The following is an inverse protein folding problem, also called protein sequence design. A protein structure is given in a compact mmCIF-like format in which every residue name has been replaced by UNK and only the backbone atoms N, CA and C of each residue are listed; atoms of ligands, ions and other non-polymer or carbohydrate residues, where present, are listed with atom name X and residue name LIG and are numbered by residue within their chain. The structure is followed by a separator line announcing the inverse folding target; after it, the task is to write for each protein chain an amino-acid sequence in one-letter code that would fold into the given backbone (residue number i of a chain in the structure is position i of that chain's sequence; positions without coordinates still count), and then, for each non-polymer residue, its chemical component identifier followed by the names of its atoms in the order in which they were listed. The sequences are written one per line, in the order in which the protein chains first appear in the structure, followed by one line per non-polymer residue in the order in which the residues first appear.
data_IF_004139162375
#
_entry.id   IF_004139162375
#
_cell.length_a   1.000
_cell.length_b   1.000
_cell.length_c   1.000
_cell.angle_alpha   90.00
_cell.angle_beta   90.00
_cell.angle_gamma   90.00
#
_symmetry.space_group_name_H-M   'P 1'
#
loop_
_entity.id
_entity.type
_entity.pdbx_description
1 polymer ?
#
# COMPACT_ATOMS: atom_id res chain seq x y z
N UNK A 1 6.84 -17.95 29.60
CA UNK A 1 6.25 -17.38 28.86
C UNK A 1 6.30 -15.69 29.34
N UNK A 2 6.50 -15.15 28.75
CA UNK A 2 5.72 -13.51 29.86
C UNK A 2 4.46 -13.51 30.24
N UNK A 3 4.16 -13.16 31.35
CA UNK A 3 3.22 -13.24 32.02
C UNK A 3 1.67 -12.49 31.19
N UNK A 4 2.11 -11.49 30.57
CA UNK A 4 1.37 -10.32 29.95
C UNK A 4 0.68 -11.03 28.05
N UNK A 5 1.79 -11.52 27.82
CA UNK A 5 1.94 -12.50 26.70
C UNK A 5 0.70 -13.81 26.81
N UNK A 6 0.73 -14.49 27.81
CA UNK A 6 -0.04 -15.64 28.06
C UNK A 6 -1.38 -14.71 29.06
N UNK A 7 -1.34 -13.53 29.27
CA UNK A 7 -2.85 -13.32 29.40
C UNK A 7 -3.10 -12.99 28.17
N UNK A 8 -2.87 -12.12 27.05
CA UNK A 8 -3.24 -11.73 25.55
C UNK A 8 -3.62 -13.30 24.83
N UNK A 9 -2.79 -14.83 24.85
CA UNK A 9 -3.16 -15.66 24.67
C UNK A 9 -4.32 -16.25 25.28
N UNK A 10 -4.42 -16.56 26.04
CA UNK A 10 -6.10 -17.03 26.92
C UNK A 10 -7.19 -16.16 26.89
N UNK A 11 -7.06 -14.33 26.55
CA UNK A 11 -7.99 -13.85 26.10
C UNK A 11 -8.32 -14.48 24.40
N UNK A 12 -7.44 -14.07 23.72
CA UNK A 12 -7.41 -15.00 22.21
C UNK A 12 -8.26 -16.33 22.08
N UNK A 13 -7.82 -17.30 23.01
CA UNK A 13 -8.36 -18.68 23.06
C UNK A 13 -9.65 -18.62 23.43
N UNK A 14 -10.47 -18.08 24.37
CA UNK A 14 -11.54 -17.53 24.71
C UNK A 14 -12.73 -16.59 23.96
N UNK A 15 -11.79 -15.95 23.23
CA UNK A 15 -12.44 -15.15 22.31
C UNK A 15 -12.98 -15.49 21.13
N UNK A 16 -11.93 -16.45 20.19
CA UNK A 16 -12.14 -17.22 19.33
C UNK A 16 -12.76 -18.79 19.68
N UNK A 17 -12.79 -18.78 20.79
CA UNK A 17 -13.39 -20.31 20.80
C UNK A 17 -12.55 -21.71 20.20
N UNK A 18 -11.11 -21.40 20.53
CA UNK A 18 -9.98 -22.44 20.09
C UNK A 18 -9.96 -23.30 21.33
N UNK A 19 -11.27 -23.75 21.57
CA UNK A 19 -10.70 -25.05 22.54
C UNK A 19 -10.45 -26.39 22.20
N UNK A 20 -10.69 -26.37 21.01
CA UNK A 20 -10.52 -27.52 20.07
C UNK A 20 -8.65 -27.40 19.15
N UNK A 21 -7.98 -26.70 19.84
CA UNK A 21 -7.20 -25.69 19.11
C UNK A 21 -5.45 -25.98 20.26
N UNK A 22 -4.54 -25.88 19.79
CA UNK A 22 -3.35 -26.36 20.88
C UNK A 22 -2.69 -24.92 19.77
N UNK A 23 -2.18 -24.16 20.65
CA UNK A 23 -1.28 -23.07 20.28
C UNK A 23 0.35 -23.84 19.56
N UNK A 24 0.39 -23.29 18.55
CA UNK A 24 1.33 -23.99 17.82
C UNK A 24 2.97 -23.35 18.06
N UNK A 25 2.72 -22.10 17.77
CA UNK A 25 3.23 -20.62 17.47
C UNK A 25 2.97 -19.61 18.01
N UNK A 26 4.31 -18.55 18.75
CA UNK A 26 3.58 -16.94 18.64
C UNK A 26 4.83 -16.41 18.27
N UNK A 27 4.96 -15.00 18.35
CA UNK A 27 5.70 -13.95 17.76
C UNK A 27 5.17 -12.55 18.29
N UNK A 28 6.07 -11.71 18.54
CA UNK A 28 5.49 -10.56 18.76
C UNK A 28 6.40 -9.60 17.35
N UNK A 29 5.52 -9.27 16.71
CA UNK A 29 5.87 -7.96 16.02
C UNK A 29 6.16 -6.34 15.89
N UNK A 30 6.64 -6.09 15.15
CA UNK A 30 6.75 -4.39 14.74
C UNK A 30 6.19 -4.20 13.58
N UNK A 31 5.91 -2.58 13.46
CA UNK A 31 5.20 -2.26 12.54
C UNK A 31 5.50 -0.39 12.87
N UNK A 32 5.95 0.31 11.92
CA UNK A 32 5.68 1.89 11.96
C UNK A 32 4.85 2.31 10.69
N UNK A 33 3.29 3.43 11.49
CA UNK A 33 2.24 3.44 10.69
C UNK A 33 2.52 4.53 10.04
N UNK A 34 1.49 5.09 9.03
CA UNK A 34 1.55 6.31 8.53
C UNK A 34 2.41 7.54 9.48
N UNK A 35 1.51 7.78 10.52
CA UNK A 35 2.16 8.57 11.36
C UNK A 35 3.38 8.86 12.43
N UNK A 36 4.03 7.51 11.71
CA UNK A 36 5.42 7.27 12.16
C UNK A 36 5.06 7.11 13.76
N UNK A 37 4.32 6.21 13.97
CA UNK A 37 4.33 5.30 15.34
C UNK A 37 4.45 3.81 15.06
N UNK A 38 5.03 3.77 15.90
CA UNK A 38 5.53 2.01 16.59
C UNK A 38 4.23 1.24 16.79
N UNK A 39 3.96 0.61 16.25
CA UNK A 39 2.59 -0.81 16.77
C UNK A 39 3.74 -1.80 17.03
N UNK A 40 2.94 -2.78 17.89
CA UNK A 40 3.43 -4.10 18.32
C UNK A 40 2.57 -4.65 18.25
N UNK A 41 2.39 -5.75 17.48
CA UNK A 41 1.39 -6.99 18.00
C UNK A 41 2.02 -8.08 18.12
N UNK A 42 0.99 -8.37 19.08
CA UNK A 42 1.33 -10.51 18.90
C UNK A 42 0.54 -11.01 17.87
N UNK A 43 1.35 -11.75 17.67
CA UNK A 43 0.33 -13.11 16.52
C UNK A 43 0.65 -14.33 17.20
N UNK A 44 -0.82 -15.20 17.13
CA UNK A 44 -0.91 -16.44 17.48
C UNK A 44 -1.16 -17.31 16.30
N UNK A 45 -0.40 -18.55 16.40
CA UNK A 45 -0.89 -19.34 15.56
C UNK A 45 -1.49 -20.80 16.37
N UNK A 46 -2.22 -21.16 15.91
CA UNK A 46 -3.18 -22.31 16.62
C UNK A 46 -3.64 -23.34 15.50
N UNK A 47 -3.04 -24.31 16.09
CA UNK A 47 -3.47 -25.95 15.00
C UNK A 47 -4.64 -26.56 15.67
N UNK A 48 -5.47 -26.89 14.59
CA UNK A 48 -6.85 -27.46 15.26
C UNK A 48 -6.02 -29.51 15.82
N UNK A 49 -7.02 -29.62 16.79
CA UNK A 49 -6.37 -31.31 17.77
C UNK A 49 -6.42 -31.97 17.16
N UNK A 50 -7.46 -31.73 15.62
CA UNK A 50 -7.85 -33.46 14.89
C UNK A 50 -7.41 -33.50 13.17
N UNK A 51 -6.64 -32.46 12.81
CA UNK A 51 -6.18 -31.97 11.74
C UNK A 51 -4.40 -32.14 11.82
N UNK A 52 -3.85 -33.11 10.61
CA UNK A 52 -2.32 -33.58 10.91
C UNK A 52 -1.87 -32.45 10.09
N UNK A 53 -0.48 -31.97 10.59
CA UNK A 53 0.52 -31.10 9.90
C UNK A 53 1.07 -31.82 8.55
N UNK A 54 0.67 -30.93 7.53
CA UNK A 54 1.33 -31.15 6.44
C UNK A 54 2.58 -31.26 6.23
N UNK A 55 3.31 -32.28 5.44
CA UNK A 55 4.81 -32.72 5.36
C UNK A 55 5.52 -31.12 4.66
N UNK A 56 4.85 -30.42 4.02
CA UNK A 56 5.41 -29.52 2.93
C UNK A 56 5.90 -28.25 4.23
N UNK A 57 5.40 -28.20 5.42
CA UNK A 57 5.60 -26.92 6.39
C UNK A 57 4.42 -25.82 6.28
N UNK A 58 3.29 -26.45 5.40
CA UNK A 58 2.13 -25.63 5.45
C UNK A 58 1.26 -25.48 6.08
N UNK A 59 0.70 -24.20 6.54
CA UNK A 59 -0.31 -24.54 7.75
C UNK A 59 -1.73 -25.78 7.66
N UNK A 60 -1.68 -26.54 8.61
CA UNK A 60 -2.98 -27.55 8.25
C UNK A 60 -4.40 -26.29 7.65
N UNK A 61 -5.22 -27.23 7.18
CA UNK A 61 -6.69 -26.28 6.96
C UNK A 61 -6.98 -26.06 8.15
N UNK A 62 -7.80 -24.99 8.15
CA UNK A 62 -8.62 -24.01 9.47
C UNK A 62 -7.60 -24.35 11.13
N UNK A 63 -6.48 -23.64 10.24
CA UNK A 63 -5.35 -23.21 11.56
C UNK A 63 -6.04 -21.81 11.46
N UNK A 64 -5.90 -21.17 12.89
CA UNK A 64 -6.09 -19.89 13.02
C UNK A 64 -4.94 -19.17 13.38
N UNK A 65 -4.74 -18.05 12.60
CA UNK A 65 -3.70 -17.18 12.47
C UNK A 65 -4.60 -15.73 13.13
N UNK A 66 -3.88 -15.20 14.40
CA UNK A 66 -4.59 -14.29 14.77
C UNK A 66 -3.90 -13.11 15.69
N UNK A 67 -3.98 -11.68 15.30
CA UNK A 67 -3.16 -10.71 15.83
C UNK A 67 -3.90 -10.08 16.64
N UNK A 68 -2.88 -9.45 18.10
CA UNK A 68 -3.97 -8.90 18.59
C UNK A 68 -2.56 -7.63 18.82
N UNK A 69 -3.20 -6.41 18.61
CA UNK A 69 -2.61 -5.29 19.35
C UNK A 69 -2.11 -4.99 20.93
N UNK A 70 -0.55 -5.28 21.00
CA UNK A 70 -0.44 -5.01 22.30
C UNK A 70 -0.86 -4.26 23.74
N UNK A 71 -0.94 -2.89 23.26
CA UNK A 71 -1.46 -1.74 24.04
C UNK A 71 -3.17 -1.93 23.91
N UNK A 72 -3.54 -1.80 22.88
CA UNK A 72 -5.18 -1.63 23.40
C UNK A 72 -6.05 -2.81 23.24
N UNK A 73 -4.98 -4.08 23.38
CA UNK A 73 -5.98 -5.71 23.08
C UNK A 73 -6.84 -5.82 22.07
N UNK A 74 -6.95 -5.01 21.40
CA UNK A 74 -8.13 -5.13 20.36
C UNK A 74 -7.51 -6.27 19.07
N UNK A 75 -8.27 -6.71 18.80
CA UNK A 75 -7.45 -7.65 17.67
C UNK A 75 -7.70 -6.91 16.50
N UNK A 76 -6.48 -7.53 15.82
CA UNK A 76 -5.68 -6.74 14.18
C UNK A 76 -6.46 -7.49 13.37
N UNK A 77 -6.15 -8.82 13.53
CA UNK A 77 -6.99 -9.85 12.27
C UNK A 77 -7.10 -11.30 13.37
N UNK A 78 -8.04 -12.36 12.31
CA UNK A 78 -8.22 -13.54 12.77
C UNK A 78 -8.30 -14.11 11.13
N UNK A 79 -7.19 -14.97 10.89
CA UNK A 79 -7.48 -15.85 9.57
C UNK A 79 -7.64 -16.74 9.95
N UNK A 80 -8.90 -17.86 9.44
CA UNK A 80 -8.88 -18.96 9.29
C UNK A 80 -8.67 -19.78 8.08
N UNK A 81 -7.38 -20.47 7.72
CA UNK A 81 -6.67 -20.72 6.82
C UNK A 81 -8.02 -21.61 6.01
N UNK A 82 -8.26 -21.82 4.66
CA UNK A 82 -9.17 -22.32 3.85
C UNK A 82 -10.93 -22.22 4.14
N UNK A 83 -10.39 -21.21 4.51
CA UNK A 83 -12.34 -20.40 4.82
C UNK A 83 -12.94 -21.70 6.44
N UNK A 84 -11.86 -22.26 6.92
CA UNK A 84 -12.18 -23.33 7.72
C UNK A 84 -12.38 -23.06 8.93
N UNK A 85 -13.60 -23.18 10.03
CA UNK A 85 -12.88 -23.44 11.56
C UNK A 85 -13.49 -24.16 11.66
N UNK A 86 -12.99 -24.86 13.14
CA UNK A 86 -13.48 -25.60 13.93
C UNK A 86 -13.68 -25.09 15.54
N UNK A 87 -13.96 -23.33 15.30
CA UNK A 87 -13.98 -23.43 16.75
C UNK A 87 -15.40 -23.46 17.37
N UNK A 88 -15.31 -23.93 18.76
CA UNK A 88 -16.63 -24.17 19.80
C UNK A 88 -16.70 -23.23 20.16
N UNK A 89 -18.03 -22.65 20.50
CA UNK A 89 -18.73 -21.00 20.94
C UNK A 89 -17.88 -19.65 20.41
N UNK A 90 -16.91 -20.37 19.37
CA UNK A 90 -16.53 -18.94 18.58
C UNK A 90 -17.30 -17.94 17.97
N UNK A 91 -16.75 -16.93 17.46
CA UNK A 91 -17.35 -15.67 17.08
C UNK A 91 -18.23 -16.02 15.45
N UNK A 92 -19.96 -15.98 15.73
CA UNK A 92 -20.43 -16.72 14.33
C UNK A 92 -21.65 -15.10 14.41
N UNK A 93 -21.99 -15.24 13.05
CA UNK A 93 -23.05 -14.47 12.61
C UNK A 93 -24.62 -15.06 11.97
N UNK A 94 -24.46 -15.98 12.74
CA UNK A 94 -25.81 -17.09 12.33
C UNK A 94 -26.75 -16.96 12.65
N UNK A 95 -27.73 -15.95 11.48
CA UNK A 95 -29.18 -15.56 11.93
C UNK A 95 -29.02 -13.87 12.02
N UNK A 96 -27.95 -13.65 12.32
CA UNK A 96 -27.90 -12.02 11.93
C UNK A 96 -27.97 -11.41 11.07
N UNK A 97 -28.35 -10.25 10.93
CA UNK A 97 -28.80 -9.37 9.84
C UNK A 97 -27.04 -8.81 9.92
N UNK A 98 -27.10 -7.30 8.73
CA UNK A 98 -25.67 -7.21 8.22
C UNK A 98 -25.41 -5.66 9.41
N UNK A 99 -26.76 -5.20 9.68
CA UNK A 99 -26.79 -4.07 11.37
C UNK A 99 -26.25 -4.70 12.82
N UNK A 100 -26.31 -5.68 12.60
CA UNK A 100 -25.67 -6.57 13.64
C UNK A 100 -24.24 -6.78 13.63
N UNK A 101 -23.85 -7.13 11.97
CA UNK A 101 -22.77 -7.25 12.33
C UNK A 101 -21.70 -6.15 12.26
N UNK A 102 -22.78 -5.19 11.94
CA UNK A 102 -22.15 -3.83 12.13
C UNK A 102 -21.81 -3.52 13.53
N UNK A 103 -22.64 -3.97 14.21
CA UNK A 103 -22.56 -3.27 15.73
C UNK A 103 -21.26 -4.41 16.45
N UNK A 104 -21.20 -5.60 16.26
CA UNK A 104 -19.84 -5.95 16.45
C UNK A 104 -18.95 -5.37 16.11
N UNK A 105 -18.60 -5.33 15.12
CA UNK A 105 -17.65 -4.38 14.40
C UNK A 105 -17.25 -3.05 14.91
N UNK A 106 -18.01 -2.34 15.25
CA UNK A 106 -18.25 -1.02 16.06
C UNK A 106 -17.51 -1.43 17.32
N UNK A 107 -17.85 -2.65 18.01
CA UNK A 107 -17.23 -2.87 19.57
C UNK A 107 -16.26 -3.37 19.68
N UNK A 108 -15.60 -4.04 18.36
CA UNK A 108 -14.17 -4.64 18.18
C UNK A 108 -13.52 -3.67 17.77
N UNK A 109 -13.55 -3.03 16.96
CA UNK A 109 -13.00 -1.41 16.32
C UNK A 109 -12.54 -0.31 17.12
N UNK A 110 -13.57 -0.17 17.75
CA UNK A 110 -13.92 1.05 18.40
C UNK A 110 -14.65 2.41 17.65
N UNK A 111 -14.64 1.69 15.85
CA UNK A 111 -14.69 3.15 15.28
C UNK A 111 -16.88 3.00 14.87
N UNK A 112 -16.46 3.78 14.26
CA UNK A 112 -18.11 4.17 14.02
C UNK A 112 -18.68 4.35 12.61
N UNK A 113 -20.16 3.65 12.58
CA UNK A 113 -20.32 3.31 10.85
C UNK A 113 -21.21 4.69 10.50
N UNK A 114 -20.73 4.83 9.44
CA UNK A 114 -21.09 6.38 8.52
C UNK A 114 -20.08 7.72 9.08
N UNK A 115 -19.64 7.11 9.86
CA UNK A 115 -18.59 8.24 10.29
C UNK A 115 -17.32 7.92 9.96
N UNK A 116 -16.77 7.04 9.99
CA UNK A 116 -15.05 6.43 10.24
C UNK A 116 -15.44 5.53 9.32
N UNK A 117 -16.12 4.53 8.86
CA UNK A 117 -16.41 3.72 7.72
C UNK A 117 -17.64 3.71 7.43
N UNK A 118 -17.98 3.21 6.11
CA UNK A 118 -18.63 3.24 5.15
C UNK A 118 -19.09 1.46 4.78
N UNK A 119 -19.80 0.89 4.40
CA UNK A 119 -19.79 -0.41 3.83
C UNK A 119 -19.47 -0.50 2.20
N UNK A 120 -18.51 -0.89 1.78
CA UNK A 120 -18.23 -0.37 0.32
C UNK A 120 -18.75 -1.77 -0.60
N UNK A 121 -18.62 -2.71 -0.27
CA UNK A 121 -19.05 -4.09 -0.36
C UNK A 121 -19.86 -5.35 0.11
N UNK A 122 -21.16 -5.77 -0.35
CA UNK A 122 -21.55 -7.07 0.42
C UNK A 122 -21.46 -7.97 -0.30
N UNK A 123 -21.19 -9.21 -0.10
CA UNK A 123 -20.80 -10.45 -0.76
C UNK A 123 -21.70 -11.10 0.13
N UNK A 124 -22.04 -12.88 -0.78
CA UNK A 124 -22.51 -13.80 0.15
C UNK A 124 -21.06 -14.28 1.20
N UNK A 125 -21.30 -13.99 2.16
CA UNK A 125 -20.54 -14.72 3.50
C UNK A 125 -19.52 -13.54 3.37
N UNK A 126 -19.17 -12.30 2.86
CA UNK A 126 -18.50 -11.17 3.23
C UNK A 126 -18.76 -9.88 3.32
N UNK A 127 -18.54 -9.19 4.24
CA UNK A 127 -18.75 -7.57 4.31
C UNK A 127 -17.19 -6.87 4.16
N UNK A 128 -17.12 -5.67 3.17
CA UNK A 128 -15.77 -5.00 3.32
C UNK A 128 -16.47 -3.45 3.59
N UNK A 129 -15.72 -3.28 4.19
CA UNK A 129 -16.27 -1.61 4.85
C UNK A 129 -14.50 -0.95 4.79
N UNK A 130 -14.97 0.23 3.85
CA UNK A 130 -13.88 1.41 3.98
C UNK A 130 -13.94 2.64 4.74
N UNK A 131 -12.87 2.67 4.78
CA UNK A 131 -12.58 4.27 5.98
C UNK A 131 -13.06 5.56 5.11
N UNK A 132 -14.05 6.53 6.03
CA UNK A 132 -14.52 7.95 5.57
C UNK A 132 -14.32 9.15 6.33
N UNK A 133 -14.13 10.16 6.14
CA UNK A 133 -14.82 11.24 7.42
C UNK A 133 -15.81 12.03 7.22
N UNK A 134 -16.46 11.63 7.93
CA UNK A 134 -18.03 12.45 7.87
C UNK A 134 -18.14 11.95 5.95
N UNK A 135 -18.44 10.69 5.97
CA UNK A 135 -19.02 10.53 5.02
C UNK A 135 -18.25 10.67 3.55
N UNK A 136 -16.95 11.35 3.38
CA UNK A 136 -15.62 11.81 2.47
C UNK A 136 -14.76 10.34 2.60
N UNK A 137 -14.04 10.18 1.34
CA UNK A 137 -13.45 8.87 0.84
C UNK A 137 -12.03 9.47 1.72
N UNK A 138 -11.29 8.34 1.50
CA UNK A 138 -9.83 8.97 2.35
C UNK A 138 -8.93 8.28 1.64
N UNK A 139 -7.39 8.90 1.39
CA UNK A 139 -6.20 7.95 1.45
C UNK A 139 -5.18 9.08 1.70
N UNK A 140 -4.32 7.75 1.93
CA UNK A 140 -4.58 6.29 1.94
C UNK A 140 -5.36 5.23 2.66
N UNK A 141 -6.48 4.85 1.96
CA UNK A 141 -8.06 4.49 2.66
C UNK A 141 -7.65 3.36 4.08
N UNK A 142 -7.60 3.56 4.64
CA UNK A 142 -8.21 2.15 5.81
C UNK A 142 -9.12 1.35 5.04
N UNK A 143 -9.38 0.46 5.53
CA UNK A 143 -10.28 -0.54 5.84
C UNK A 143 -10.65 -1.44 6.57
N UNK A 144 -11.65 -2.52 6.78
CA UNK A 144 -12.45 -3.56 8.24
C UNK A 144 -13.00 -4.20 6.74
N UNK A 145 -12.81 -5.90 7.07
CA UNK A 145 -12.81 -6.68 6.07
C UNK A 145 -13.61 -7.58 7.35
N UNK A 146 -14.21 -8.62 6.84
CA UNK A 146 -15.27 -9.55 7.70
C UNK A 146 -15.65 -11.05 6.95
N UNK A 147 -15.61 -11.50 6.89
CA UNK A 147 -15.68 -13.20 6.02
C UNK A 147 -16.11 -14.52 6.86
N UNK A 148 -17.60 -14.78 6.71
CA UNK A 148 -17.60 -15.79 7.75
C UNK A 148 -18.15 -17.11 6.37
N UNK A 149 -18.30 -18.37 7.25
CA UNK A 149 -18.98 -19.64 5.97
C UNK A 149 -20.44 -19.45 5.93
N UNK A 150 -21.10 -20.78 5.40
CA UNK A 150 -21.97 -20.66 4.93
C UNK A 150 -23.04 -21.03 6.37
N UNK A 151 -22.68 -21.30 7.49
CA UNK A 151 -22.84 -21.53 9.25
C UNK A 151 -22.81 -20.11 9.69
N UNK A 152 -22.42 -19.33 9.08
CA UNK A 152 -21.97 -18.00 9.93
C UNK A 152 -21.11 -17.88 11.01
N UNK A 153 -20.16 -19.06 10.70
CA UNK A 153 -18.91 -18.84 11.83
C UNK A 153 -17.85 -17.87 11.19
N UNK A 154 -17.57 -16.94 11.51
CA UNK A 154 -16.34 -16.33 11.23
C UNK A 154 -14.83 -17.22 10.85
N UNK A 155 -14.66 -16.94 9.58
CA UNK A 155 -13.48 -16.80 9.15
C UNK A 155 -12.28 -16.41 8.93
N UNK A 156 -12.08 -15.07 8.71
CA UNK A 156 -11.71 -14.06 8.43
C UNK A 156 -12.33 -12.73 9.18
N UNK A 157 -11.03 -12.23 9.53
CA UNK A 157 -10.96 -10.78 10.45
C UNK A 157 -9.97 -10.10 9.94
N UNK A 158 -10.22 -8.69 9.81
CA UNK A 158 -8.62 -7.68 9.51
C UNK A 158 -9.17 -6.52 9.59
N UNK A 159 -8.41 -6.17 10.53
CA UNK A 159 -8.12 -4.07 10.10
C UNK A 159 -7.15 -3.80 9.51
N UNK A 160 -7.30 -3.07 8.04
CA UNK A 160 -6.08 -3.03 7.80
C UNK A 160 -6.04 -1.18 7.17
N UNK A 161 -5.14 -0.17 7.44
CA UNK A 161 -4.85 0.78 7.17
C UNK A 161 -4.73 1.78 8.76
N UNK A 162 -4.85 2.83 9.02
CA UNK A 162 -5.30 3.84 10.45
C UNK A 162 -6.39 4.95 10.01
N UNK A 163 -6.98 4.66 11.03
CA UNK A 163 -8.11 5.44 11.54
C UNK A 163 -7.81 6.78 11.67
N UNK A 164 -8.09 8.14 11.70
CA UNK A 164 -7.13 9.06 11.84
C UNK A 164 -8.28 9.79 13.37
N UNK A 165 -7.48 10.27 14.14
CA UNK A 165 -8.70 10.97 15.55
C UNK A 165 -8.44 12.84 14.20
N UNK A 166 -9.55 13.09 15.60
CA UNK A 166 -9.76 14.34 14.18
C UNK A 166 -9.00 15.44 14.60
N UNK A 167 -7.60 15.66 15.70
CA UNK A 167 -6.79 16.66 15.84
C UNK A 167 -6.19 16.64 14.73
N UNK A 168 -5.93 15.31 13.46
CA UNK A 168 -4.88 15.49 12.34
C UNK A 168 -5.94 15.61 11.24
N UNK A 169 -7.09 16.22 11.42
CA UNK A 169 -8.08 16.39 10.34
C UNK A 169 -8.12 17.67 10.04
N UNK A 170 -7.63 18.39 9.13
CA UNK A 170 -8.08 19.91 8.86
C UNK A 170 -9.65 19.96 8.37
N UNK A 171 -10.68 20.89 9.16
CA UNK A 171 -11.51 20.63 8.66
C UNK A 171 -11.55 22.04 8.04
N UNK A 172 -12.73 21.69 7.03
CA UNK A 172 -12.73 22.94 5.70
C UNK A 172 -14.12 22.62 4.99
N UNK A 173 -14.39 23.63 3.99
CA UNK A 173 -15.84 23.23 3.16
C UNK A 173 -15.12 23.19 1.83
N UNK A 174 -15.81 22.07 1.44
CA UNK A 174 -15.10 22.01 -0.17
C UNK A 174 -15.81 22.87 -1.47
N UNK A 175 -14.49 23.23 -1.62
CA UNK A 175 -14.96 24.64 -2.93
C UNK A 175 -14.37 24.17 -4.27
N UNK A 176 -13.53 23.27 -4.28
CA UNK A 176 -13.24 23.35 -5.53
C UNK A 176 -14.04 22.81 -6.61
N UNK A 177 -14.73 22.79 -7.95
CA UNK A 177 -15.28 23.05 -8.89
C UNK A 177 -14.21 22.65 -10.21
N UNK A 178 -15.02 21.97 -11.33
CA UNK A 178 -13.82 21.69 -12.81
C UNK A 178 -13.25 23.07 -13.08
N UNK A 179 -14.27 24.29 -13.65
CA UNK A 179 -14.09 25.25 -13.80
C UNK A 179 -12.54 26.15 -13.18
N UNK A 180 -12.63 25.66 -12.08
CA UNK A 180 -11.66 26.42 -11.13
C UNK A 180 -10.12 25.88 -11.74
N UNK A 181 -10.35 24.77 -11.82
CA UNK A 181 -8.65 23.30 -11.83
C UNK A 181 -8.54 23.29 -13.50
N UNK A 182 -9.75 23.90 -14.68
CA UNK A 182 -9.85 23.03 -15.98
C UNK A 182 -8.02 23.19 -16.55
N UNK A 183 -7.27 23.90 -15.99
CA UNK A 183 -6.03 24.31 -16.31
C UNK A 183 -5.34 22.93 -16.08
N UNK A 184 -5.15 22.52 -14.64
CA UNK A 184 -5.04 21.65 -13.71
C UNK A 184 -5.47 20.04 -14.78
N UNK A 185 -6.48 20.46 -15.02
CA UNK A 185 -7.22 19.02 -15.55
C UNK A 185 -6.48 19.27 -16.90
N UNK A 186 -6.33 19.70 -17.76
CA UNK A 186 -5.75 20.06 -19.13
C UNK A 186 -4.22 19.41 -18.90
N UNK A 187 -3.29 19.86 -17.87
CA UNK A 187 -2.17 19.18 -17.57
C UNK A 187 -1.71 17.78 -17.24
N UNK A 188 -2.94 17.28 -16.63
CA UNK A 188 -2.91 15.85 -15.94
C UNK A 188 -3.71 15.05 -17.30
N UNK A 189 -3.82 15.19 -18.67
CA UNK A 189 -4.01 15.09 -19.91
C UNK A 189 -2.65 14.67 -20.44
N UNK A 190 -2.15 13.17 -20.54
CA UNK A 190 -1.25 12.57 -20.78
C UNK A 190 -0.98 11.84 -21.92
N UNK A 191 -0.46 11.89 -23.16
CA UNK A 191 0.06 10.79 -24.28
C UNK A 191 0.41 9.52 -23.59
N UNK A 192 -0.22 8.67 -23.69
CA UNK A 192 0.08 7.46 -22.72
C UNK A 192 0.14 6.22 -23.83
N UNK A 193 1.18 5.30 -23.57
CA UNK A 193 0.67 3.35 -24.54
C UNK A 193 -0.03 3.05 -23.80
N UNK A 194 -1.16 2.14 -24.21
CA UNK A 194 -1.67 0.73 -23.43
C UNK A 194 -1.38 -0.06 -24.18
N UNK A 195 -0.91 -1.73 -22.90
CA UNK A 195 -1.03 -2.60 -24.50
C UNK A 195 -2.36 -3.73 -24.58
N UNK A 196 -2.66 -3.61 -25.85
CA UNK A 196 -4.40 -4.21 -26.37
C UNK A 196 -3.63 -5.24 -26.78
N UNK A 197 -3.96 -6.45 -25.03
CA UNK A 197 -3.85 -7.92 -25.25
C UNK A 197 -5.02 -8.33 -26.39
N UNK A 198 -6.03 -8.14 -26.50
CA UNK A 198 -7.22 -8.14 -28.11
C UNK A 198 -6.27 -7.67 -29.30
N UNK A 199 -5.85 -6.73 -29.32
CA UNK A 199 -5.14 -6.24 -30.30
C UNK A 199 -3.92 -6.74 -30.74
N UNK A 200 -3.33 -7.25 -30.06
CA UNK A 200 -1.40 -7.77 -29.79
C UNK A 200 -0.61 -6.09 -30.14
N UNK A 201 -0.88 -5.02 -30.24
CA UNK A 201 -0.36 -4.14 -30.14
C UNK A 201 -0.67 -2.62 -28.87
N UNK A 202 0.31 -1.92 -28.89
CA UNK A 202 0.06 -0.96 -28.30
C UNK A 202 -0.93 0.32 -28.80
N UNK A 203 -1.75 1.00 -27.49
CA UNK A 203 -3.09 1.86 -28.15
C UNK A 203 -2.37 3.08 -27.68
N UNK A 204 -1.96 3.89 -28.75
CA UNK A 204 -1.73 5.66 -27.72
C UNK A 204 -3.02 6.67 -27.67
N UNK A 205 -3.00 6.77 -26.11
CA UNK A 205 -4.23 7.06 -25.55
C UNK A 205 -3.57 8.23 -24.39
N UNK A 206 -4.58 9.56 -25.19
CA UNK A 206 -4.64 10.14 -24.27
C UNK A 206 -5.33 10.26 -22.82
N UNK A 207 -4.43 10.23 -21.92
CA UNK A 207 -5.34 9.52 -20.40
C UNK A 207 -5.30 10.38 -19.71
N UNK A 208 -6.03 10.56 -18.66
CA UNK A 208 -5.58 11.47 -17.12
C UNK A 208 -5.11 10.92 -16.15
N UNK A 209 -3.78 11.22 -15.89
CA UNK A 209 -3.31 11.01 -14.68
C UNK A 209 -3.72 11.49 -13.52
N UNK A 210 -3.89 10.33 -12.50
CA UNK A 210 -5.18 10.47 -11.18
C UNK A 210 -4.25 11.54 -10.30
N UNK A 211 -4.74 12.64 -9.91
CA UNK A 211 -4.08 13.02 -9.23
C UNK A 211 -4.77 14.07 -7.49
N UNK A 212 -4.85 14.90 -6.98
CA UNK A 212 -5.19 14.85 -5.99
C UNK A 212 -5.02 16.68 -5.94
N UNK A 213 -5.96 17.53 -5.90
CA UNK A 213 -5.48 18.75 -6.01
C UNK A 213 -6.09 19.28 -4.45
N UNK A 214 -5.32 20.22 -3.55
CA UNK A 214 -5.76 20.53 -2.54
C UNK A 214 -7.00 21.78 -2.84
N UNK A 215 -7.76 22.00 -2.01
CA UNK A 215 -9.08 22.53 -1.67
C UNK A 215 -8.85 24.24 -2.43
N UNK A 216 -7.38 24.89 -1.64
CA UNK A 216 -7.05 25.59 -1.81
C UNK A 216 -6.23 26.12 -3.45
N UNK A 217 -5.87 25.35 -3.95
CA UNK A 217 -5.76 25.29 -5.04
C UNK A 217 -4.13 25.32 -5.19
N UNK A 218 -3.01 25.13 -4.67
CA UNK A 218 -2.18 25.52 -4.22
C UNK A 218 -1.01 24.89 -5.12
N UNK A 219 -1.57 23.16 -4.66
CA UNK A 219 -0.77 22.58 -4.20
C UNK A 219 -1.59 20.88 -5.22
N UNK A 220 -0.51 20.71 -5.82
CA UNK A 220 -1.44 19.01 -6.12
C UNK A 220 -0.40 17.93 -5.48
N UNK A 221 -0.82 16.55 -5.18
CA UNK A 221 -0.61 15.54 -4.63
C UNK A 221 -0.51 14.56 -5.74
N UNK A 222 0.38 14.35 -6.37
CA UNK A 222 0.39 12.62 -7.17
C UNK A 222 -0.11 11.78 -6.65
N UNK A 223 -1.21 10.90 -7.63
CA UNK A 223 -1.59 9.86 -7.08
C UNK A 223 -0.06 8.63 -7.03
N UNK A 224 0.11 7.84 -5.97
CA UNK A 224 0.72 7.21 -6.04
C UNK A 224 -0.12 5.87 -5.42
N UNK A 225 -0.01 4.68 -6.23
CA UNK A 225 -0.34 3.29 -5.93
C UNK A 225 0.62 2.64 -4.85
N UNK A 226 1.56 3.51 -4.86
CA UNK A 226 2.48 2.42 -3.49
C UNK A 226 2.89 3.75 -2.78
N UNK A 227 1.93 4.30 -1.75
CA UNK A 227 2.10 5.39 -0.83
C UNK A 227 2.16 4.23 0.41
N UNK A 228 3.44 3.42 -0.15
CA UNK A 228 4.02 2.68 1.29
C UNK A 228 3.51 3.54 2.38
N UNK A 229 2.87 3.44 3.40
CA UNK A 229 2.54 3.64 4.67
C UNK A 229 3.43 4.41 5.77
N UNK A 230 4.07 5.12 5.15
CA UNK A 230 5.64 5.51 5.59
C UNK A 230 6.14 6.82 5.57
N UNK A 231 7.25 7.86 6.30
CA UNK A 231 7.65 8.41 6.00
C UNK A 231 8.65 8.22 5.47
N UNK A 232 9.01 9.06 3.94
CA UNK A 232 9.81 8.86 3.01
C UNK A 232 10.69 10.82 3.06
N UNK A 233 11.74 11.02 2.91
CA UNK A 233 12.35 12.20 2.00
C UNK A 233 12.63 12.18 0.54
N UNK A 234 12.50 12.91 0.24
CA UNK A 234 12.16 13.67 -1.68
C UNK A 234 13.91 14.27 -1.67
N UNK A 235 14.64 13.56 -2.63
CA UNK A 235 15.76 13.81 -2.82
C UNK A 235 15.93 14.70 -4.32
N UNK A 236 15.34 14.17 -5.15
CA UNK A 236 15.37 14.48 -6.83
C UNK A 236 16.52 14.73 -7.22
N UNK A 237 17.20 13.60 -7.14
CA UNK A 237 18.81 14.04 -7.55
C UNK A 237 19.34 12.89 -8.64
N UNK A 238 19.42 13.31 -9.84
CA UNK A 238 20.09 12.94 -10.92
C UNK A 238 21.71 12.12 -10.75
N UNK A 239 21.98 10.67 -10.80
CA UNK A 239 22.71 9.98 -10.34
C UNK A 239 24.35 10.25 -11.66
N UNK A 240 24.93 10.44 -11.17
CA UNK A 240 26.20 10.71 -12.17
C UNK A 240 27.44 9.85 -11.58
N UNK A 241 27.80 8.94 -12.70
CA UNK A 241 28.78 7.58 -12.45
C UNK A 241 30.09 8.23 -12.63
N UNK A 242 31.08 7.89 -11.50
CA UNK A 242 32.59 8.45 -11.74
C UNK A 242 32.95 7.46 -12.68
N UNK A 243 32.97 7.13 -13.77
CA UNK A 243 33.54 6.52 -15.10
C UNK A 243 35.13 5.97 -14.51
N UNK A 244 35.87 6.93 -13.71
CA UNK A 244 37.07 6.25 -13.29
C UNK A 244 37.04 5.39 -12.30
N UNK A 245 36.07 4.91 -11.75
CA UNK A 245 36.17 3.65 -10.79
C UNK A 245 35.94 2.77 -11.23
N UNK A 246 36.75 2.06 -11.60
CA UNK A 246 36.62 0.65 -11.98
C UNK A 246 36.03 -0.21 -10.65
N UNK A 247 34.49 -0.61 -10.98
CA UNK A 247 34.66 -1.73 -9.82
C UNK A 247 34.19 -2.73 -10.57
N UNK A 248 35.07 -3.91 -10.16
CA UNK A 248 35.59 -5.32 -10.71
C UNK A 248 34.79 -6.59 -10.40
N UNK A 249 33.82 -6.54 -9.57
CA UNK A 249 33.42 -7.30 -9.00
C UNK A 249 31.37 -6.74 -9.42
N UNK A 250 30.35 -7.58 -10.09
CA UNK A 250 29.12 -7.98 -10.13
C UNK A 250 28.99 -7.61 -8.75
N UNK A 251 27.56 -6.82 -8.99
CA UNK A 251 26.17 -7.08 -7.94
C UNK A 251 26.08 -8.47 -7.10
N UNK A 252 26.42 -8.63 -6.24
CA UNK A 252 25.83 -10.43 -5.82
C UNK A 252 24.62 -9.68 -4.67
N UNK A 253 23.36 -10.53 -4.67
CA UNK A 253 22.47 -10.08 -4.01
C UNK A 253 22.49 -10.80 -2.48
N UNK A 254 22.22 -10.37 -1.67
CA UNK A 254 22.03 -11.05 -0.45
C UNK A 254 20.91 -11.22 -0.02
N UNK A 255 20.29 -12.35 1.22
CA UNK A 255 18.96 -12.10 1.45
C UNK A 255 18.90 -11.21 2.24
N UNK A 256 17.56 -10.63 2.49
CA UNK A 256 16.91 -9.81 3.09
C UNK A 256 16.20 -10.49 4.48
N UNK A 257 16.21 -9.93 5.65
CA UNK A 257 15.35 -10.93 6.54
C UNK A 257 13.91 -9.91 6.75
N UNK A 258 12.99 -10.37 6.04
CA UNK A 258 11.68 -9.61 6.18
C UNK A 258 10.98 -9.67 7.83
N UNK A 259 11.32 -10.77 7.91
CA UNK A 259 10.92 -10.75 10.25
C UNK A 259 12.27 -10.64 10.65
N UNK A 260 11.48 -9.57 12.03
CA UNK A 260 11.97 -8.94 13.54
C UNK A 260 11.68 -9.83 14.17
N UNK A 261 13.04 -10.32 15.38
CA UNK A 261 13.02 -10.43 16.72
C UNK A 261 12.55 -9.36 17.50
N UNK A 262 11.22 -9.37 18.01
CA UNK A 262 10.81 -8.53 18.84
C UNK A 262 10.85 -8.79 20.40
N UNK A 263 11.19 -8.46 21.28
CA UNK A 263 11.76 -8.74 22.65
C UNK A 263 9.92 -8.34 23.42
N UNK A 264 9.73 -9.17 24.10
CA UNK A 264 8.65 -8.74 24.99
C UNK A 264 8.87 -7.55 25.85
N UNK A 265 9.82 -7.20 26.58
CA UNK A 265 10.72 -5.87 27.21
C UNK A 265 10.25 -4.74 26.17
N UNK A 266 10.55 -5.07 24.78
CA UNK A 266 10.56 -3.76 23.83
C UNK A 266 8.98 -3.86 23.53
N UNK A 267 8.64 -4.60 23.46
CA UNK A 267 6.99 -4.58 22.78
C UNK A 267 5.98 -4.12 24.44
N UNK A 268 6.49 -4.54 25.48
CA UNK A 268 5.40 -4.10 26.27
C UNK A 268 6.37 -2.45 26.97
N UNK A 269 7.38 -2.20 26.76
CA UNK A 269 8.04 -0.85 27.07
C UNK A 269 7.95 0.45 26.12
N UNK A 270 6.99 -0.12 24.95
CA UNK A 270 7.15 0.42 23.77
C UNK A 270 7.76 1.66 23.40
N UNK A 271 9.28 0.73 22.72
CA UNK A 271 10.68 1.04 22.60
C UNK A 271 9.75 1.52 21.08
N UNK A 272 10.77 2.59 20.97
CA UNK A 272 9.88 3.25 19.34
C UNK A 272 11.09 2.35 18.35
N UNK A 273 10.57 1.75 17.26
CA UNK A 273 11.28 1.36 16.05
C UNK A 273 12.66 2.11 15.53
N UNK A 274 13.33 1.49 14.94
CA UNK A 274 14.45 2.53 14.21
C UNK A 274 14.00 2.57 13.03
N UNK A 275 13.06 2.07 12.16
CA UNK A 275 12.46 2.42 11.25
C UNK A 275 11.40 4.13 10.93
N UNK A 276 11.03 4.14 13.00
CA UNK A 276 10.51 5.45 13.14
C UNK A 276 11.83 6.61 13.14
N UNK A 277 13.04 6.48 12.64
CA UNK A 277 14.35 7.61 12.94
C UNK A 277 14.36 7.75 11.76
N UNK A 278 14.02 9.51 11.60
CA UNK A 278 14.09 10.25 10.48
C UNK A 278 16.00 10.02 9.82
N UNK A 279 15.87 9.89 8.46
CA UNK A 279 17.12 9.30 7.53
C UNK A 279 17.81 10.84 7.60
N UNK A 280 18.78 11.00 8.47
CA UNK A 280 19.78 12.35 8.94
C UNK A 280 20.38 12.19 7.32
N UNK A 281 21.18 13.97 7.19
CA UNK A 281 21.61 14.04 6.06
C UNK A 281 23.25 13.54 5.56
N UNK A 282 23.73 12.89 7.08
CA UNK A 282 25.17 12.17 6.52
C UNK A 282 24.35 10.71 6.33
N UNK A 283 23.58 10.38 6.56
CA UNK A 283 23.11 8.88 6.07
C UNK A 283 22.58 9.01 4.67
N UNK A 284 21.57 10.15 3.99
CA UNK A 284 21.22 10.44 2.93
C UNK A 284 22.88 10.51 2.09
N UNK A 285 23.80 11.46 2.77
CA UNK A 285 25.01 11.24 1.51
C UNK A 285 25.38 9.98 1.48
N UNK A 286 25.63 8.94 2.94
CA UNK A 286 26.09 7.31 2.37
C UNK A 286 25.28 6.75 1.72
N UNK A 287 23.73 6.78 1.65
CA UNK A 287 22.84 5.67 1.06
C UNK A 287 23.07 6.10 -0.77
N UNK A 288 23.51 7.88 -0.74
CA UNK A 288 23.99 8.23 -2.05
C UNK A 288 25.57 7.70 -2.71
N UNK A 289 26.26 7.12 -1.95
CA UNK A 289 27.12 6.10 -2.34
C UNK A 289 27.15 4.46 -2.47
N UNK A 290 25.99 4.44 -1.55
CA UNK A 290 26.07 3.14 -1.60
C UNK A 290 24.81 2.35 -3.19
N UNK A 291 23.85 3.93 -3.60
CA UNK A 291 23.13 3.65 -4.53
C UNK A 291 24.29 4.20 -6.04
N UNK A 292 25.31 4.80 -5.68
CA UNK A 292 26.61 4.75 -7.16
C UNK A 292 27.02 3.74 -7.28
N UNK A 293 27.71 3.28 -6.18
CA UNK A 293 28.13 1.95 -6.56
C UNK A 293 27.48 0.45 -6.76
N UNK A 294 26.43 0.40 -6.25
CA UNK A 294 25.44 -0.24 -6.97
C UNK A 294 25.01 -0.36 -8.19
N UNK A 295 25.03 0.74 -8.82
CA UNK A 295 24.19 1.46 -10.04
C UNK A 295 25.75 0.68 -11.31
N UNK A 296 27.29 1.27 -10.07
CA UNK A 296 28.65 0.98 -11.55
C UNK A 296 28.76 -0.55 -11.50
N UNK A 297 28.32 -1.47 -10.24
CA UNK A 297 28.25 -2.77 -10.72
C UNK A 297 27.31 -3.38 -11.55
N UNK A 298 25.97 -2.80 -11.30
CA UNK A 298 24.76 -3.21 -12.63
C UNK A 298 24.58 -2.55 -13.27
N UNK A 299 24.66 -1.46 -13.91
CA UNK A 299 24.35 -0.33 -14.84
C UNK A 299 25.49 0.15 -15.13
N UNK A 300 26.46 -0.06 -15.38
CA UNK A 300 28.13 0.88 -15.57
C UNK A 300 28.24 1.81 -16.41
N UNK A 301 27.26 1.59 -17.66
CA UNK A 301 26.91 2.64 -18.52
C UNK A 301 25.37 3.65 -18.57
N UNK A 302 24.63 3.55 -17.59
CA UNK A 302 23.37 4.25 -16.56
C UNK A 302 23.97 5.24 -16.22
N UNK A 303 25.04 5.81 -16.27
CA UNK A 303 25.25 7.25 -15.36
C UNK A 303 24.37 8.41 -16.69
N UNK A 304 23.97 9.58 -15.29
CA UNK A 304 23.15 10.25 -15.79
C UNK A 304 21.54 9.80 -15.94
N UNK A 305 21.60 8.27 -16.39
CA UNK A 305 20.05 7.60 -16.59
C UNK A 305 18.82 7.54 -15.53
N UNK A 306 19.38 8.17 -14.00
CA UNK A 306 18.59 7.60 -13.03
C UNK A 306 18.51 8.58 -12.51
N UNK A 307 17.35 9.19 -11.87
CA UNK A 307 17.14 9.72 -10.63
C UNK A 307 16.59 9.10 -9.49
N UNK A 308 17.41 9.80 -8.21
CA UNK A 308 16.74 9.09 -7.34
C UNK A 308 16.11 10.19 -6.46
N UNK A 309 14.71 9.62 -6.12
CA UNK A 309 13.51 10.20 -6.06
C UNK A 309 13.36 10.65 -4.63
N UNK A 310 13.76 9.57 -3.90
CA UNK A 310 12.97 9.33 -2.26
C UNK A 310 14.19 8.12 -1.24
N UNK A 311 14.17 8.29 -0.47
CA UNK A 311 14.90 7.07 0.77
C UNK A 311 13.45 7.40 1.77
N UNK A 312 13.57 6.02 2.07
CA UNK A 312 12.46 5.58 3.24
C UNK A 312 13.19 4.34 4.14
N UNK A 313 13.16 4.14 5.49
CA UNK A 313 13.09 3.04 6.23
C UNK A 313 12.49 2.32 6.32
N UNK A 314 12.63 0.64 6.26
CA UNK A 314 11.51 -0.09 6.61
C UNK A 314 12.13 -1.50 6.89
N UNK A 315 11.86 -2.21 7.51
CA UNK A 315 12.50 -3.06 8.57
C UNK A 315 13.82 -3.23 8.65
N UNK A 316 14.40 -2.36 9.47
CA UNK A 316 15.86 -2.58 9.07
C UNK A 316 17.07 -1.87 8.15
N UNK A 317 16.13 -2.19 6.75
CA UNK A 317 16.58 -1.53 6.05
C UNK A 317 16.25 -0.09 5.35
N UNK A 318 16.94 0.74 4.39
CA UNK A 318 16.85 2.33 3.62
C UNK A 318 16.88 1.74 2.13
N UNK A 319 15.84 2.45 2.13
CA UNK A 319 14.95 2.00 0.52
C UNK A 319 15.42 3.09 -0.39
N UNK A 320 16.47 3.17 -1.04
CA UNK A 320 16.04 4.30 -2.58
C UNK A 320 15.11 3.58 -3.60
N UNK A 321 14.57 4.72 -3.79
CA UNK A 321 13.70 4.59 -4.80
C UNK A 321 14.38 5.77 -6.15
N UNK A 322 14.36 4.93 -7.29
CA UNK A 322 15.04 5.40 -8.33
C UNK A 322 13.78 5.45 -9.42
N UNK A 323 13.96 6.54 -10.38
CA UNK A 323 13.34 6.54 -11.92
C UNK A 323 14.06 6.55 -12.79
N UNK A 324 14.16 5.95 -13.79
CA UNK A 324 14.70 6.22 -15.14
C UNK A 324 14.31 7.76 -15.35
N UNK A 325 15.42 8.31 -16.21
CA UNK A 325 15.60 9.67 -16.98
C UNK A 325 14.68 10.22 -18.16
N UNK A 326 15.28 9.18 -18.83
CA UNK A 326 14.29 8.75 -19.97
C UNK A 326 13.29 7.88 -20.02
N UNK A 327 12.57 8.31 -20.03
CA UNK A 327 10.68 7.23 -19.95
C UNK A 327 10.31 7.04 -20.81
N UNK A 328 9.99 5.92 -21.54
CA UNK A 328 8.99 5.59 -22.85
C UNK A 328 7.59 6.10 -22.44
N UNK A 329 6.50 6.34 -23.52
CA UNK A 329 5.54 6.76 -22.93
C UNK A 329 4.27 5.95 -22.13
N UNK A 330 5.12 4.21 -21.95
CA UNK A 330 4.13 3.52 -21.30
C UNK A 330 3.04 3.28 -19.80
N UNK A 331 2.12 2.87 -20.14
CA UNK A 331 1.08 3.19 -18.84
C UNK A 331 2.22 2.78 -17.22
N UNK A 332 3.22 2.11 -17.38
CA UNK A 332 3.96 1.95 -16.41
C UNK A 332 5.59 1.76 -16.92
N UNK A 333 5.89 2.46 -15.71
CA UNK A 333 7.24 3.55 -16.02
C UNK A 333 8.46 2.69 -15.22
N UNK A 334 9.32 3.01 -15.83
CA UNK A 334 11.22 2.16 -14.63
C UNK A 334 11.29 2.95 -13.56
N UNK A 335 10.76 1.78 -12.55
CA UNK A 335 11.55 1.92 -11.02
C UNK A 335 12.04 0.95 -11.07
N UNK A 336 13.15 1.21 -10.13
CA UNK A 336 14.35 0.69 -9.23
C UNK A 336 14.45 0.76 -8.05
N UNK A 337 14.22 -0.37 -7.04
CA UNK A 337 14.34 0.05 -5.64
C UNK A 337 15.77 -0.45 -5.30
N UNK A 338 16.47 0.35 -4.76
CA UNK A 338 17.85 -0.01 -3.91
C UNK A 338 17.81 -0.32 -2.81
N UNK A 339 17.77 -1.82 -2.11
CA UNK A 339 17.70 -2.31 -0.63
C UNK A 339 19.15 -2.04 -0.07
N UNK A 340 19.06 -0.99 1.21
CA UNK A 340 20.52 -0.60 1.49
C UNK A 340 20.02 -0.66 2.94
N UNK A 341 21.32 -1.80 3.93
CA UNK A 341 21.88 -2.01 5.15
C UNK A 341 21.78 -1.34 5.91
N UNK A 342 20.92 -0.70 6.34
CA UNK A 342 20.90 1.12 7.66
C UNK A 342 22.42 1.02 8.34
N UNK A 343 22.97 -0.30 8.72
CA UNK A 343 24.34 -0.12 9.80
C UNK A 343 25.51 -0.15 8.86
N UNK A 344 25.42 -0.91 7.98
CA UNK A 344 26.92 -0.77 6.98
C UNK A 344 26.63 0.25 5.82
N UNK A 345 25.71 0.95 5.22
CA UNK A 345 25.18 1.19 4.61
C UNK A 345 25.78 0.88 3.11
N UNK A 346 25.41 -0.30 2.90
CA UNK A 346 25.70 -1.25 1.64
C UNK A 346 24.57 -1.85 1.09
N UNK A 347 24.71 -1.44 -0.25
CA UNK A 347 23.40 -2.40 -1.26
C UNK A 347 23.85 -3.62 -1.12
N UNK A 348 22.31 -4.42 -0.26
CA UNK A 348 22.50 -5.70 -0.15
C UNK A 348 21.39 -6.37 -1.33
N UNK A 349 20.49 -5.86 -1.63
CA UNK A 349 19.12 -6.19 -2.87
C UNK A 349 18.94 -5.11 -3.20
N UNK A 350 17.94 -5.70 -4.53
CA UNK A 350 17.40 -4.54 -4.85
C UNK A 350 16.40 -5.14 -5.94
N UNK A 351 14.96 -4.55 -6.51
CA UNK A 351 14.07 -4.95 -7.00
C UNK A 351 13.68 -3.81 -8.46
N UNK A 352 14.06 -4.30 -9.87
CA UNK A 352 13.62 -3.72 -11.03
C UNK A 352 12.84 -4.19 -11.56
N UNK A 353 11.88 -3.28 -11.31
CA UNK A 353 10.34 -3.78 -12.40
C UNK A 353 10.44 -3.35 -13.92
N UNK A 354 12.34 -3.64 -14.36
CA UNK A 354 12.26 -4.10 -15.95
C UNK A 354 11.61 -5.26 -16.62
N UNK A 355 11.63 -6.13 -15.59
CA UNK A 355 11.02 -7.45 -16.24
C UNK A 355 9.94 -7.65 -16.83
N UNK A 356 8.74 -6.72 -15.61
CA UNK A 356 7.57 -5.98 -16.07
C UNK A 356 7.14 -5.55 -17.26
N UNK A 357 8.03 -4.58 -17.34
CA UNK A 357 8.26 -3.39 -18.49
C UNK A 357 8.74 -4.53 -19.80
N UNK A 358 9.60 -5.59 -20.29
CA UNK A 358 10.07 -6.22 -21.03
C UNK A 358 8.43 -6.95 -21.51
N UNK A 359 7.35 -6.79 -20.88
CA UNK A 359 6.27 -7.54 -21.53
C UNK A 359 5.44 -6.55 -22.84
N UNK A 360 5.80 -5.30 -23.02
CA UNK A 360 5.66 -4.40 -23.97
C UNK A 360 6.26 -4.69 -25.03
N UNK A 361 7.44 -5.31 -25.11
CA UNK A 361 8.11 -5.76 -26.53
C UNK A 361 7.89 -6.70 -27.41
N UNK A 362 6.33 -7.51 -27.11
CA UNK A 362 5.69 -8.43 -27.69
C UNK A 362 4.37 -7.61 -28.63
N UNK A 363 4.16 -6.10 -28.05
CA UNK A 363 3.47 -5.81 -28.91
C UNK A 363 3.72 -4.99 -29.92
N UNK A 364 2.90 -4.87 -30.93
CA UNK A 364 2.73 -4.10 -32.26
C UNK A 364 2.70 -2.41 -31.65
N UNK A 365 4.22 -2.07 -32.17
CA UNK A 365 3.73 -0.39 -32.15
C UNK A 365 3.12 0.50 -32.36
N UNK A 366 2.66 1.46 -31.20
CA UNK A 366 1.72 2.52 -31.55
C UNK A 366 1.29 2.82 -33.18
N UNK A 367 0.03 2.78 -33.58
CA UNK A 367 -0.16 3.96 -34.74
C UNK A 367 0.18 5.53 -34.14
N UNK A 368 1.08 5.75 -35.18
CA UNK A 368 0.79 7.80 -35.32
C UNK A 368 -0.16 8.22 -34.49
N UNK A 369 0.30 9.26 -33.58
CA UNK A 369 -1.04 10.20 -32.92
C UNK A 369 -1.36 11.27 -33.86
N UNK A 370 -3.01 11.19 -34.25
CA UNK A 370 -3.20 12.33 -35.64
C UNK A 370 -4.17 13.54 -34.55
N UNK A 371 -4.45 12.90 -33.48
CA UNK A 371 -5.30 14.15 -33.16
C UNK A 371 -4.62 15.00 -32.09
N UNK A 372 -4.70 15.75 -31.60
CA UNK A 372 -3.57 16.88 -30.41
C UNK A 372 -4.54 16.61 -28.93
N UNK A 373 -3.67 17.24 -28.20
CA UNK A 373 -4.25 17.00 -26.78
C UNK A 373 -5.60 18.42 -26.60
N UNK A 374 -5.50 18.73 -27.35
CA UNK A 374 -6.67 19.90 -26.86
C UNK A 374 -7.68 19.10 -27.57
N UNK A 375 -8.19 18.61 -28.98
CA UNK A 375 -9.07 17.73 -29.61
C UNK A 375 -9.52 16.83 -28.58
N UNK A 376 -8.50 16.15 -27.86
CA UNK A 376 -8.57 14.75 -26.71
C UNK A 376 -8.94 15.51 -25.49
N UNK A 377 -8.86 16.48 -25.14
CA UNK A 377 -9.59 17.20 -24.09
C UNK A 377 -11.26 17.87 -23.77
N UNK A 378 -11.26 17.96 -25.27
CA UNK A 378 -12.80 18.46 -25.80
C UNK A 378 -13.69 16.98 -25.65
N UNK A 379 -13.23 16.39 -26.11
CA UNK A 379 -13.72 14.75 -26.02
C UNK A 379 -13.92 14.29 -24.47
N UNK A 380 -12.99 14.50 -23.87
CA UNK A 380 -13.14 14.10 -22.24
C UNK A 380 -13.26 15.17 -21.21
N UNK A 381 -13.83 16.23 -21.67
CA UNK A 381 -14.42 17.41 -20.50
C UNK A 381 -15.59 16.81 -19.88
N UNK A 382 -16.55 16.22 -19.89
CA UNK A 382 -17.73 15.87 -19.72
C UNK A 382 -17.62 14.58 -19.02
N UNK A 383 -16.19 13.88 -19.55
CA UNK A 383 -15.85 12.32 -18.44
C UNK A 383 -15.58 12.17 -17.47
N UNK A 384 -14.25 13.65 -17.36
CA UNK A 384 -13.70 13.56 -15.33
C UNK A 384 -14.69 13.77 -14.58
N UNK A 385 -14.07 13.38 -13.98
CA UNK A 385 -14.23 13.38 -12.48
C UNK A 385 -13.93 13.95 -11.47
N UNK A 386 -14.33 14.85 -10.33
CA UNK A 386 -13.73 15.31 -9.51
C UNK A 386 -14.60 15.02 -7.90
N UNK A 387 -14.20 14.50 -7.17
CA UNK A 387 -14.83 13.85 -5.97
C UNK A 387 -13.97 14.62 -4.70
N UNK A 388 -14.76 14.87 -4.25
CA UNK A 388 -13.78 15.28 -2.59
C UNK A 388 -13.44 13.85 -1.82
N UNK A 389 -12.10 14.04 -1.17
CA UNK A 389 -11.05 13.42 -1.16
C UNK A 389 -10.15 13.75 0.25
N UNK A 390 -10.32 13.42 1.45
CA UNK A 390 -9.12 13.55 2.19
C UNK A 390 -7.98 13.01 2.27
N UNK A 391 -6.82 13.57 1.91
CA UNK A 391 -5.32 12.77 1.39
C UNK A 391 -4.74 13.53 2.90
N UNK A 392 -3.53 12.46 3.24
CA UNK A 392 -2.84 12.32 4.13
C UNK A 392 -1.78 13.33 3.39
N UNK A 393 -1.70 14.82 4.02
CA UNK A 393 -0.39 15.16 3.39
C UNK A 393 1.01 14.69 4.69
N UNK A 394 2.12 14.30 4.31
CA UNK A 394 3.23 14.04 4.80
C UNK A 394 3.94 15.12 5.25
N UNK A 395 3.80 16.01 4.57
CA UNK A 395 4.55 17.80 4.89
C UNK A 395 4.09 18.20 5.64
N UNK A 396 2.74 18.39 5.75
CA UNK A 396 1.86 19.16 6.92
C UNK A 396 1.52 18.20 8.26
N UNK A 397 1.63 16.27 8.07
CA UNK A 397 1.18 15.81 9.15
C UNK A 397 -0.17 15.92 9.41
N UNK A 398 -1.27 16.10 8.58
CA UNK A 398 -2.65 16.16 8.48
C UNK A 398 -3.35 15.56 7.28
N UNK A 399 -4.34 14.98 7.65
CA UNK A 399 -5.58 14.87 6.67
C UNK A 399 -5.92 16.41 6.26
N UNK A 400 -5.62 16.72 4.65
CA UNK A 400 -6.38 17.71 3.99
C UNK A 400 -7.19 17.28 2.93
N UNK A 401 -8.28 18.49 3.28
CA UNK A 401 -9.13 18.16 1.80
C UNK A 401 -8.78 18.52 0.58
N UNK A 402 -9.12 17.54 -0.22
CA UNK A 402 -8.74 17.71 -1.63
C UNK A 402 -10.00 17.54 -2.84
N UNK A 403 -9.78 17.60 -3.96
CA UNK A 403 -10.67 16.98 -4.94
C UNK A 403 -9.78 15.97 -6.05
N UNK A 404 -9.82 14.66 -5.73
CA UNK A 404 -9.12 13.94 -7.14
C UNK A 404 -9.97 14.08 -8.19
N UNK A 405 -8.93 14.45 -8.91
CA UNK A 405 -8.80 14.61 -10.18
C UNK A 405 -8.92 12.83 -10.93
N UNK A 406 -9.92 12.41 -11.90
CA UNK A 406 -9.93 11.47 -11.99
C UNK A 406 -10.68 11.27 -13.72
N UNK A 407 -10.45 10.27 -14.72
CA UNK A 407 -11.16 9.90 -15.58
C UNK A 407 -11.14 8.24 -16.02
N UNK A 408 -12.11 7.50 -16.52
CA UNK A 408 -11.97 6.00 -15.96
C UNK A 408 -11.96 5.94 -18.27
N UNK A 409 -12.02 6.95 -18.48
CA UNK A 409 -11.79 6.71 -20.25
C UNK A 409 -10.57 7.79 -20.92
N UNK A 410 -10.08 7.28 -21.79
CA UNK A 410 -9.65 7.91 -22.52
C UNK A 410 -10.08 8.37 -24.13
N UNK A 411 -8.70 8.71 -24.82
CA UNK A 411 -9.14 8.89 -26.27
C UNK A 411 -8.11 8.57 -27.21
N UNK A 412 -8.24 7.04 -27.90
CA UNK A 412 -7.59 6.98 -28.96
C UNK A 412 -6.67 7.97 -29.76
N UNK A 413 -5.27 8.02 -29.44
CA UNK A 413 -4.70 9.29 -30.41
C UNK A 413 -4.51 9.13 -31.52
N UNK A 414 -4.71 8.22 -32.11
CA UNK A 414 -4.75 7.40 -33.50
C UNK A 414 -5.97 7.49 -34.50
N UNK A 415 -7.22 7.82 -33.87
CA UNK A 415 -8.73 7.36 -34.16
C UNK A 415 -9.20 8.88 -33.71
N UNK A 416 -8.87 9.11 -32.70
CA UNK A 416 -9.73 10.08 -32.37
C UNK A 416 -11.00 9.69 -31.36
N UNK A 417 -11.50 8.07 -31.16
CA UNK A 417 -12.18 7.12 -30.33
C UNK A 417 -12.28 7.60 -28.93
N UNK A 418 -13.10 7.78 -28.38
CA UNK A 418 -13.08 7.57 -26.55
C UNK A 418 -13.70 6.06 -26.35
N UNK A 419 -12.56 5.84 -25.64
CA UNK A 419 -12.44 4.18 -25.08
C UNK A 419 -12.21 4.54 -23.55
N UNK A 420 -12.96 2.99 -22.90
CA UNK A 420 -12.61 2.71 -21.29
C UNK A 420 -11.54 2.41 -21.35
N UNK A 421 -10.82 2.95 -19.95
CA UNK A 421 -9.38 2.38 -19.76
C UNK A 421 -8.84 1.10 -19.23
N UNK A 422 -10.30 0.12 -18.92
CA UNK A 422 -10.27 -0.87 -18.74
C UNK A 422 -10.62 -1.65 -19.73
N UNK A 423 -10.80 -1.50 -20.85
CA UNK A 423 -10.88 -2.41 -21.95
C UNK A 423 -9.49 -2.41 -22.42
N UNK A 424 -8.72 -1.82 -22.37
CA UNK A 424 -7.52 -1.90 -23.22
C UNK A 424 -6.49 -3.25 -22.77
#
# INVERSE_FOLDING_TARGET
MNSKIKELIDITKTKFGLDNYYLKRHGLNRYVNIFNETVYTLSTEWFPDHVQEPEDDSNPEGTAVIEVNVYSHKFVSAIFVMDKTYANNGISFAGLHTNDIIKWMEQETGLTYGRQLKLHKEEEGRLLFKEVIDGVSVSPAGSVEIEFDAEGKLTFFAVHGQFPSKEIIKEETYTLSFDKIEHLAKEQLKLIEFPSHEQKRLIPTYGVEEVYITNDQMTAIPFEFIVDVRSYINIDRTIFLDKNKTIKKPFKRQEISWTEEVTAEQAFSSEPSPDSCPITKKEQEKCLLAVKDFLLQKYPNGSGSWILKMLYRDRGYIHAILRAKKQVNYVFQRKLIVIIDANSFRSINYVDNKPMLDIFDQFQASDEATIDKEEAYKKLKELYELKPYYVYDFEEKQYVLCGKLDCQYGVNASSGKVIALNDL
#
